data_IF_288070625381
#
_entry.id   IF_288070625381
#
_cell.length_a   1.000
_cell.length_b   1.000
_cell.length_c   1.000
_cell.angle_alpha   90.00
_cell.angle_beta   90.00
_cell.angle_gamma   90.00
#
_symmetry.space_group_name_H-M   'P 1'
#
loop_
_entity.id
_entity.type
_entity.pdbx_description
1 polymer ?
#
# COMPACT_ATOMS: atom_id res chain seq x y z
N UNK A 1 4.83 -26.52 -61.03
CA UNK A 1 4.95 -27.78 -60.52
C UNK A 1 5.16 -28.24 -58.78
N UNK A 2 4.06 -28.75 -58.36
CA UNK A 2 4.07 -28.58 -56.47
C UNK A 2 5.47 -29.80 -56.09
N UNK A 3 5.21 -29.70 -55.15
CA UNK A 3 6.43 -30.24 -53.97
C UNK A 3 5.63 -29.71 -52.69
N UNK A 4 5.33 -30.55 -51.68
CA UNK A 4 4.51 -30.18 -50.63
C UNK A 4 6.08 -31.24 -49.21
N UNK A 5 6.22 -30.08 -48.09
CA UNK A 5 7.24 -30.74 -47.13
C UNK A 5 6.58 -30.67 -45.54
N UNK A 6 6.23 -31.10 -45.02
CA UNK A 6 5.32 -30.66 -43.95
C UNK A 6 6.28 -30.85 -42.51
N UNK A 7 5.37 -30.26 -41.42
CA UNK A 7 5.87 -30.29 -39.92
C UNK A 7 7.44 -29.97 -39.33
N UNK A 8 7.49 -29.66 -38.06
CA UNK A 8 6.42 -29.76 -37.10
C UNK A 8 6.46 -28.26 -36.31
N UNK A 9 5.15 -27.86 -35.71
CA UNK A 9 5.72 -26.63 -34.84
C UNK A 9 5.64 -27.33 -33.02
N UNK A 10 7.18 -26.70 -32.60
CA UNK A 10 7.62 -26.69 -31.01
C UNK A 10 6.59 -25.86 -30.26
N UNK A 11 5.49 -26.78 -29.96
CA UNK A 11 4.48 -26.18 -28.99
C UNK A 11 5.53 -26.16 -27.35
N UNK A 12 6.08 -25.00 -26.84
CA UNK A 12 6.83 -24.76 -25.90
C UNK A 12 5.50 -25.61 -24.64
N UNK A 13 5.85 -26.62 -24.10
CA UNK A 13 5.00 -26.53 -22.77
C UNK A 13 5.57 -25.65 -21.90
N UNK A 14 4.54 -24.30 -21.66
CA UNK A 14 4.72 -23.55 -20.05
C UNK A 14 3.85 -24.24 -19.64
N UNK A 15 5.20 -24.82 -18.49
CA UNK A 15 4.65 -25.73 -17.55
C UNK A 15 3.13 -25.20 -16.76
N UNK A 16 2.27 -25.97 -15.94
CA UNK A 16 1.78 -25.65 -14.50
C UNK A 16 2.31 -24.53 -13.73
N UNK A 17 2.20 -23.36 -13.52
CA UNK A 17 2.77 -22.71 -12.18
C UNK A 17 1.72 -22.94 -11.16
N UNK A 18 1.95 -24.28 -10.62
CA UNK A 18 1.03 -24.28 -8.90
C UNK A 18 1.52 -23.11 -8.28
N UNK A 19 0.30 -22.52 -7.94
CA UNK A 19 0.45 -21.21 -7.07
C UNK A 19 0.53 -22.23 -5.81
N UNK A 20 1.24 -22.38 -5.27
CA UNK A 20 1.89 -22.37 -3.62
C UNK A 20 1.64 -21.09 -3.08
N UNK A 21 0.19 -20.37 -2.56
CA UNK A 21 0.05 -20.02 -2.15
C UNK A 21 0.05 -20.58 -0.34
N UNK A 22 0.91 -21.43 0.50
CA UNK A 22 0.98 -21.65 1.65
C UNK A 22 1.43 -20.42 2.26
N UNK A 23 0.24 -19.67 3.10
CA UNK A 23 -0.18 -19.13 4.00
C UNK A 23 0.70 -20.03 5.17
N UNK A 24 1.75 -20.21 5.63
CA UNK A 24 2.15 -20.89 6.95
C UNK A 24 1.30 -20.02 7.98
N UNK A 25 0.63 -20.46 8.35
CA UNK A 25 -0.11 -19.61 9.52
C UNK A 25 0.90 -20.84 10.48
N UNK A 26 1.87 -20.52 10.96
CA UNK A 26 2.90 -21.76 11.69
C UNK A 26 2.11 -21.34 12.82
N UNK A 27 2.32 -22.53 13.11
CA UNK A 27 1.52 -22.56 14.81
C UNK A 27 2.58 -21.93 15.44
N UNK A 28 2.19 -20.80 16.20
CA UNK A 28 2.89 -19.82 16.49
C UNK A 28 2.87 -20.89 18.44
N UNK A 29 3.66 -21.41 18.73
CA UNK A 29 3.94 -22.03 19.94
C UNK A 29 3.98 -21.04 21.10
N UNK A 30 3.33 -21.70 22.26
CA UNK A 30 3.24 -20.72 23.32
C UNK A 30 4.59 -20.29 23.74
N UNK A 31 5.34 -19.87 23.02
CA UNK A 31 6.85 -19.16 23.53
C UNK A 31 6.78 -18.07 24.67
N UNK A 32 7.43 -18.01 25.84
CA UNK A 32 7.18 -16.92 26.53
C UNK A 32 7.37 -15.62 25.76
N UNK A 33 7.33 -14.10 26.71
CA UNK A 33 7.05 -13.15 26.07
C UNK A 33 8.81 -12.72 26.24
N UNK A 34 9.36 -12.59 25.04
CA UNK A 34 11.15 -12.07 24.54
C UNK A 34 11.51 -10.64 25.80
N UNK A 35 12.52 -10.87 26.17
CA UNK A 35 13.30 -9.32 27.25
C UNK A 35 13.39 -8.22 25.98
N UNK A 36 13.02 -7.08 26.62
CA UNK A 36 13.56 -6.02 25.37
C UNK A 36 14.60 -6.10 25.21
N UNK A 37 15.54 -5.76 24.26
CA UNK A 37 16.65 -5.17 24.05
C UNK A 37 17.60 -4.12 24.79
N UNK A 38 18.22 -4.52 25.29
CA UNK A 38 19.09 -3.98 26.30
C UNK A 38 20.26 -2.70 25.18
N UNK A 39 20.58 -1.72 25.13
CA UNK A 39 21.00 -0.57 24.37
C UNK A 39 22.53 -0.49 24.74
N UNK A 40 23.39 -0.35 24.67
CA UNK A 40 25.17 -0.21 24.73
C UNK A 40 24.37 1.43 24.90
N UNK A 41 25.24 2.07 25.98
CA UNK A 41 25.54 3.58 26.00
C UNK A 41 26.79 3.91 25.16
N UNK A 42 27.43 4.17 24.01
CA UNK A 42 28.35 5.09 23.53
C UNK A 42 27.86 6.47 23.32
N UNK A 43 28.84 7.35 24.48
CA UNK A 43 28.65 8.86 24.73
C UNK A 43 29.48 9.15 23.46
N UNK A 44 28.25 10.46 22.85
CA UNK A 44 28.54 11.75 22.11
C UNK A 44 27.94 13.04 22.95
N UNK A 45 28.86 13.74 22.19
CA UNK A 45 28.99 15.70 22.14
C UNK A 45 28.52 15.82 21.09
N UNK A 46 26.94 16.45 21.63
CA UNK A 46 26.71 17.39 20.25
C UNK A 46 26.52 18.38 20.59
N UNK A 47 27.19 19.47 19.96
CA UNK A 47 27.44 21.12 19.82
C UNK A 47 26.93 21.47 19.35
N UNK A 48 26.03 22.76 19.62
CA UNK A 48 25.07 23.40 19.10
C UNK A 48 24.39 24.64 19.47
N UNK A 49 25.09 25.90 18.96
CA UNK A 49 25.26 27.19 19.14
C UNK A 49 25.48 27.46 20.94
N UNK A 50 26.74 26.78 20.67
CA UNK A 50 27.71 27.14 22.00
C UNK A 50 27.31 26.22 23.39
N UNK A 51 26.21 25.79 23.24
CA UNK A 51 25.80 24.67 24.11
C UNK A 51 26.07 23.27 23.78
N UNK A 52 26.29 22.46 24.74
CA UNK A 52 26.75 21.11 24.68
C UNK A 52 25.58 20.20 25.37
N UNK A 53 25.41 19.03 24.62
CA UNK A 53 24.85 18.23 25.18
C UNK A 53 25.38 17.08 25.16
N UNK A 54 25.36 15.68 25.81
CA UNK A 54 25.71 14.23 25.54
C UNK A 54 24.65 13.16 25.49
N UNK A 55 24.31 12.75 24.42
CA UNK A 55 23.62 11.63 23.73
C UNK A 55 24.35 9.98 23.33
N UNK A 56 24.26 9.79 24.80
CA UNK A 56 24.55 8.26 24.94
C UNK A 56 24.12 7.26 23.64
N UNK A 57 23.15 7.56 22.69
CA UNK A 57 22.34 6.54 22.11
C UNK A 57 22.47 7.46 20.44
N UNK A 58 23.18 8.64 20.33
CA UNK A 58 23.38 9.49 18.78
C UNK A 58 23.88 8.31 17.93
N UNK A 59 24.45 7.12 18.45
CA UNK A 59 25.23 6.27 17.19
C UNK A 59 23.95 5.33 16.95
N UNK A 60 22.59 5.12 17.19
CA UNK A 60 21.29 4.43 16.71
C UNK A 60 20.98 5.05 15.42
N UNK A 61 21.50 6.72 15.35
CA UNK A 61 21.13 7.36 13.90
C UNK A 61 21.09 6.57 12.64
N UNK A 62 22.54 5.58 12.87
CA UNK A 62 22.86 5.56 11.83
C UNK A 62 21.97 3.80 11.16
N UNK A 63 21.21 4.31 10.09
CA UNK A 63 20.87 3.27 9.38
C UNK A 63 21.79 2.51 8.70
N UNK A 64 22.66 2.10 8.61
CA UNK A 64 23.52 1.31 7.80
C UNK A 64 24.35 0.49 8.62
N UNK A 65 24.03 0.85 9.99
CA UNK A 65 25.00 0.19 11.20
C UNK A 65 24.42 -1.18 11.24
N UNK A 66 25.22 -2.22 11.43
CA UNK A 66 24.10 -3.96 11.16
C UNK A 66 23.83 -3.73 12.95
N UNK A 67 24.47 -3.47 13.88
CA UNK A 67 24.28 -3.36 15.36
C UNK A 67 22.91 -2.46 15.62
N UNK A 68 22.44 -1.50 14.69
CA UNK A 68 21.06 -0.97 14.62
C UNK A 68 20.21 -1.99 14.34
N UNK A 69 20.56 -2.37 13.21
CA UNK A 69 19.68 -3.30 12.41
C UNK A 69 19.35 -4.74 13.29
N UNK A 70 20.21 -5.18 14.05
CA UNK A 70 19.82 -6.24 15.06
C UNK A 70 19.02 -5.89 16.19
N UNK A 71 19.32 -4.55 16.78
CA UNK A 71 18.17 -4.34 17.65
C UNK A 71 16.91 -4.09 17.34
N UNK A 72 16.86 -3.42 16.06
CA UNK A 72 16.03 -3.15 15.36
C UNK A 72 14.92 -4.68 15.49
N UNK A 73 15.37 -5.53 14.70
CA UNK A 73 14.96 -6.97 14.74
C UNK A 73 14.16 -7.35 16.14
N UNK A 74 15.32 -7.34 16.57
CA UNK A 74 15.16 -7.80 18.32
C UNK A 74 13.59 -7.13 19.00
N UNK A 75 13.49 -5.57 19.03
CA UNK A 75 12.13 -4.36 19.48
C UNK A 75 10.86 -5.47 18.69
N UNK A 76 11.28 -5.33 17.09
CA UNK A 76 9.89 -6.38 16.50
C UNK A 76 9.48 -7.04 17.08
N UNK A 77 10.85 -8.53 17.18
CA UNK A 77 10.15 -9.92 17.71
C UNK A 77 9.97 -9.79 18.99
N UNK A 78 10.21 -9.10 19.89
CA UNK A 78 9.84 -8.28 21.32
C UNK A 78 8.47 -8.15 21.86
N UNK A 79 8.00 -7.06 20.39
CA UNK A 79 6.64 -6.39 20.20
C UNK A 79 5.73 -7.38 19.83
N UNK A 80 6.24 -8.43 18.59
CA UNK A 80 5.25 -9.60 18.60
C UNK A 80 5.35 -10.32 19.87
N UNK A 81 5.97 -10.47 20.29
CA UNK A 81 5.89 -12.00 21.25
C UNK A 81 4.66 -11.23 22.42
N UNK A 82 4.77 -10.01 22.60
CA UNK A 82 3.76 -9.03 23.58
C UNK A 82 2.46 -9.29 22.98
N UNK A 83 2.71 -8.61 21.55
CA UNK A 83 1.71 -8.71 20.97
C UNK A 83 0.54 -9.98 20.48
N UNK A 84 1.32 -10.98 20.44
CA UNK A 84 0.77 -12.36 20.47
C UNK A 84 0.15 -12.96 21.84
N UNK A 85 1.07 -12.75 22.93
CA UNK A 85 0.24 -13.27 24.41
C UNK A 85 -0.95 -12.37 24.67
N UNK A 86 -1.28 -10.89 24.15
CA UNK A 86 -2.31 -10.20 24.41
C UNK A 86 -3.77 -10.84 23.88
N UNK A 87 -3.42 -11.13 22.76
CA UNK A 87 -4.03 -11.96 21.81
C UNK A 87 -4.31 -10.46 21.12
N UNK A 88 -3.22 -9.60 20.69
CA UNK A 88 -3.78 -8.71 19.96
C UNK A 88 -3.99 -8.97 18.18
N UNK A 89 -3.65 -10.37 17.67
CA UNK A 89 -3.58 -10.98 16.09
C UNK A 89 -5.21 -10.94 16.47
N UNK A 90 -6.16 -11.18 17.27
CA UNK A 90 -7.80 -11.77 16.98
C UNK A 90 -8.21 -9.89 16.80
N UNK A 91 -7.88 -8.68 17.72
CA UNK A 91 -8.44 -7.75 17.76
C UNK A 91 -7.52 -6.86 16.96
N UNK A 92 -6.70 -7.13 15.75
CA UNK A 92 -6.27 -6.60 14.62
C UNK A 92 -6.79 -7.08 13.64
N UNK A 93 -7.29 -8.18 13.66
CA UNK A 93 -8.21 -8.45 12.32
C UNK A 93 -9.37 -8.36 12.55
N UNK A 94 -10.20 -7.86 13.40
CA UNK A 94 -11.40 -7.27 13.93
C UNK A 94 -11.36 -6.01 13.53
N UNK A 95 -10.68 -5.30 13.95
CA UNK A 95 -10.19 -3.57 13.41
C UNK A 95 -10.05 -3.41 12.07
N UNK A 96 -9.11 -4.54 11.49
CA UNK A 96 -8.90 -4.71 10.34
C UNK A 96 -10.07 -4.60 9.30
N UNK A 97 -10.84 -5.26 9.41
CA UNK A 97 -11.87 -5.93 8.81
C UNK A 97 -12.84 -4.24 8.65
N UNK A 98 -13.31 -4.04 10.33
CA UNK A 98 -13.86 -2.86 10.08
C UNK A 98 -13.59 -1.42 9.52
N UNK A 99 -12.15 -1.03 9.45
CA UNK A 99 -11.72 -0.27 8.93
C UNK A 99 -12.11 -0.51 7.18
N UNK A 100 -11.13 -1.82 7.16
CA UNK A 100 -11.92 -1.79 5.58
C UNK A 100 -12.69 -1.78 4.87
N UNK A 101 -14.28 -2.42 6.00
CA UNK A 101 -16.09 -2.00 5.65
C UNK A 101 -16.14 -0.91 5.35
N UNK A 102 -15.09 0.23 5.97
CA UNK A 102 -15.43 1.85 6.11
C UNK A 102 -14.53 1.95 4.49
N UNK A 103 -13.81 1.47 4.31
CA UNK A 103 -12.73 2.01 2.91
C UNK A 103 -14.36 1.43 1.47
N UNK A 104 -14.48 2.69 0.81
CA UNK A 104 -14.94 2.23 -0.01
C UNK A 104 -14.41 2.24 -1.34
N UNK A 105 -14.46 1.31 -2.03
CA UNK A 105 -13.79 0.59 -3.17
C UNK A 105 -14.13 1.60 -4.35
N UNK A 106 -13.46 2.15 -5.69
CA UNK A 106 -14.24 2.52 -6.77
C UNK A 106 -14.55 4.27 -6.18
N UNK A 107 -13.94 5.03 -5.11
CA UNK A 107 -14.37 6.16 -5.27
C UNK A 107 -13.89 7.22 -6.46
N UNK A 108 -14.55 8.37 -6.54
CA UNK A 108 -13.82 9.36 -6.85
C UNK A 108 -13.75 10.57 -6.26
N UNK A 109 -13.00 11.98 -6.90
CA UNK A 109 -13.58 13.28 -6.55
C UNK A 109 -14.85 13.87 -7.12
N UNK A 110 -15.03 14.82 -6.84
CA UNK A 110 -15.89 15.67 -7.54
C UNK A 110 -15.16 16.04 -8.73
N UNK A 111 -16.07 16.61 -9.56
CA UNK A 111 -14.97 16.88 -11.00
C UNK A 111 -15.05 18.64 -10.74
N UNK A 112 -13.72 19.31 -11.17
CA UNK A 112 -13.63 20.72 -10.87
C UNK A 112 -13.16 20.87 -12.41
N UNK A 113 -13.14 22.21 -12.58
CA UNK A 113 -12.87 22.90 -13.83
C UNK A 113 -11.57 23.68 -13.49
N UNK A 114 -10.48 23.43 -14.44
CA UNK A 114 -9.18 24.38 -14.35
C UNK A 114 -9.43 24.56 -16.05
N UNK A 115 -9.27 25.73 -16.38
CA UNK A 115 -8.90 26.74 -17.80
C UNK A 115 -10.08 25.71 -18.71
N UNK A 116 -9.07 24.74 -19.81
CA UNK A 116 -9.51 24.00 -20.82
C UNK A 116 -9.83 22.52 -20.48
N UNK A 117 -9.95 22.11 -18.73
CA UNK A 117 -9.82 20.57 -18.50
C UNK A 117 -10.49 20.86 -17.35
N UNK A 118 -11.41 19.50 -17.48
CA UNK A 118 -11.98 19.25 -16.06
C UNK A 118 -11.09 18.26 -15.60
N UNK A 119 -10.77 18.36 -14.37
CA UNK A 119 -9.52 17.58 -13.38
C UNK A 119 -10.66 16.45 -12.14
N UNK A 120 -10.13 15.66 -12.33
CA UNK A 120 -10.87 14.51 -10.86
C UNK A 120 -9.15 13.48 -10.81
N UNK A 121 -9.81 13.00 -9.33
CA UNK A 121 -8.93 11.67 -9.17
C UNK A 121 -10.13 10.32 -9.01
N UNK A 122 -9.39 9.26 -9.59
CA UNK A 122 -10.30 7.78 -9.02
C UNK A 122 -9.45 6.87 -8.35
N UNK A 123 -10.06 5.96 -7.52
CA UNK A 123 -9.40 5.76 -6.94
C UNK A 123 -9.71 3.73 -7.58
N UNK A 124 -9.55 3.29 -8.41
CA UNK A 124 -9.78 1.78 -8.92
C UNK A 124 -10.08 0.72 -7.71
N UNK A 125 -10.69 -0.34 -7.89
CA UNK A 125 -10.67 -1.34 -6.97
C UNK A 125 -9.08 -2.01 -6.37
N UNK A 126 -8.98 -1.94 -5.18
CA UNK A 126 -7.77 -2.45 -5.13
C UNK A 126 -6.06 -1.56 -5.25
N UNK A 127 -6.44 -0.42 -6.19
CA UNK A 127 -5.49 0.07 -5.98
C UNK A 127 -5.09 0.76 -4.76
N UNK A 128 -3.72 0.96 -4.26
CA UNK A 128 -3.08 1.59 -3.62
C UNK A 128 -2.79 2.86 -3.62
N UNK A 129 -3.29 3.84 -4.86
CA UNK A 129 -3.02 4.71 -4.93
C UNK A 129 -4.15 5.47 -5.74
N UNK A 130 -4.39 6.92 -5.95
CA UNK A 130 -5.62 7.54 -7.01
C UNK A 130 -4.89 7.39 -8.33
N UNK A 131 -5.36 7.59 -8.94
CA UNK A 131 -5.15 8.21 -10.22
C UNK A 131 -6.07 9.23 -10.76
N UNK A 132 -5.24 10.53 -10.94
CA UNK A 132 -5.46 11.34 -11.32
C UNK A 132 -5.46 11.69 -12.96
N UNK A 133 -7.08 11.90 -13.38
CA UNK A 133 -7.16 12.00 -14.89
C UNK A 133 -7.85 13.44 -15.07
N UNK A 134 -8.05 13.73 -15.60
CA UNK A 134 -8.41 15.28 -17.30
C UNK A 134 -9.16 14.78 -18.29
N UNK A 135 -9.99 15.77 -18.78
CA UNK A 135 -11.20 15.48 -19.58
C UNK A 135 -11.09 16.77 -20.36
N UNK A 136 -10.57 17.07 -21.34
CA UNK A 136 -10.63 17.85 -21.94
C UNK A 136 -12.06 19.28 -22.26
N UNK A 137 -12.31 20.48 -21.56
CA UNK A 137 -13.37 21.06 -21.76
C UNK A 137 -14.18 21.44 -23.34
N UNK A 138 -14.91 20.87 -23.20
CA UNK A 138 -15.70 20.82 -24.98
C UNK A 138 -17.29 21.47 -24.51
N UNK A 139 -18.13 21.67 -25.26
CA UNK A 139 -19.65 22.14 -25.29
C UNK A 139 -20.05 20.43 -24.50
N UNK A 140 -19.60 19.62 -25.79
CA UNK A 140 -20.26 17.66 -25.34
C UNK A 140 -20.23 17.82 -23.27
N UNK A 141 -19.14 18.44 -23.10
CA UNK A 141 -18.26 18.15 -21.46
C UNK A 141 -18.94 18.82 -20.88
N UNK A 142 -19.82 20.13 -21.24
CA UNK A 142 -19.63 21.27 -20.31
C UNK A 142 -20.69 21.63 -18.81
N UNK A 143 -21.20 19.83 -19.79
CA UNK A 143 -22.42 19.36 -18.15
C UNK A 143 -21.59 18.50 -17.00
N UNK A 144 -20.33 18.20 -17.57
CA UNK A 144 -19.58 16.88 -16.76
C UNK A 144 -19.73 17.03 -14.94
N UNK A 145 -19.76 18.38 -14.16
CA UNK A 145 -20.02 18.00 -12.83
C UNK A 145 -21.39 17.98 -12.93
N UNK A 146 -22.62 18.48 -13.56
CA UNK A 146 -23.89 17.96 -13.43
C UNK A 146 -23.88 16.87 -13.44
N UNK A 147 -23.84 16.15 -14.78
CA UNK A 147 -23.58 14.73 -14.69
C UNK A 147 -23.07 13.72 -13.85
N UNK A 148 -21.72 14.09 -13.01
CA UNK A 148 -21.66 12.91 -11.63
C UNK A 148 -22.33 13.51 -10.67
N UNK A 149 -22.70 14.84 -10.50
CA UNK A 149 -23.76 15.13 -9.50
C UNK A 149 -25.07 14.40 -9.78
N UNK A 150 -25.67 14.21 -10.60
CA UNK A 150 -27.05 13.64 -11.17
C UNK A 150 -26.58 11.95 -10.55
N UNK A 151 -25.62 11.25 -11.21
CA UNK A 151 -25.02 9.60 -11.06
C UNK A 151 -24.95 9.73 -9.52
N UNK A 152 -24.23 10.58 -9.09
CA UNK A 152 -24.66 10.08 -7.10
C UNK A 152 -25.82 10.36 -6.41
N UNK A 153 -26.54 11.43 -7.24
CA UNK A 153 -28.02 11.62 -6.65
C UNK A 153 -28.39 10.20 -6.60
N UNK A 154 -28.00 9.44 -7.66
CA UNK A 154 -28.73 8.29 -7.83
C UNK A 154 -28.28 7.18 -7.12
N UNK A 155 -27.33 7.11 -6.96
CA UNK A 155 -25.98 6.24 -6.46
C UNK A 155 -24.96 6.82 -5.62
N UNK A 156 -24.73 7.28 -4.62
CA UNK A 156 -23.60 8.23 -4.12
C UNK A 156 -22.38 7.00 -3.90
N UNK A 157 -22.70 5.39 -4.24
CA UNK A 157 -20.75 4.92 -3.84
C UNK A 157 -21.14 4.61 -5.71
N UNK A 158 -21.16 5.15 -6.68
CA UNK A 158 -21.25 4.63 -7.75
C UNK A 158 -19.80 5.14 -8.13
N UNK A 159 -18.81 3.86 -8.61
CA UNK A 159 -17.64 4.43 -9.12
C UNK A 159 -18.04 5.41 -10.50
N UNK A 160 -17.37 6.34 -10.85
CA UNK A 160 -16.97 6.76 -12.24
C UNK A 160 -16.61 5.95 -13.27
N UNK A 161 -17.52 6.11 -14.51
CA UNK A 161 -17.16 5.20 -15.39
C UNK A 161 -15.62 5.78 -15.80
N UNK A 162 -14.93 5.14 -16.79
CA UNK A 162 -13.85 5.19 -17.62
C UNK A 162 -14.57 5.95 -18.48
N UNK A 163 -13.60 7.33 -19.47
CA UNK A 163 -13.81 7.63 -20.52
C UNK A 163 -13.50 8.09 -21.39
N UNK A 164 -14.05 7.75 -22.65
CA UNK A 164 -13.24 7.12 -23.69
C UNK A 164 -11.94 8.68 -24.07
N UNK A 165 -12.04 9.64 -23.72
CA UNK A 165 -11.83 11.00 -24.01
C UNK A 165 -11.09 11.59 -22.64
N UNK A 166 -10.86 10.57 -21.47
CA UNK A 166 -9.76 10.61 -20.12
C UNK A 166 -8.21 10.46 -20.51
N UNK A 167 -7.44 11.39 -20.19
CA UNK A 167 -6.47 11.20 -20.12
C UNK A 167 -5.76 11.33 -18.81
N UNK A 168 -5.19 10.31 -18.30
CA UNK A 168 -4.31 10.20 -17.30
C UNK A 168 -3.16 10.17 -17.01
#
# INVERSE_FOLDING_TARGET
>A
MRANGASQGKIGRRGKRTSKNTGDHGRRSAAGILSPPKYPRKEHRIERFGDFRTDPFYWMRGRRNPEVRRLLQHENAYMESVFAKLGGDQLFRTLFSEMRAHWKEGNASVPYRDRSCWFFSRNPPNAAYPIFCRRPFTEQTAGFMHEVGEMRGRDPLAPLPVYDDEVV
#
